data_IF_673799999793
#
_entry.id   IF_673799999793
#
_cell.length_a   1.000
_cell.length_b   1.000
_cell.length_c   1.000
_cell.angle_alpha   90.00
_cell.angle_beta   90.00
_cell.angle_gamma   90.00
#
_symmetry.space_group_name_H-M   'P 1'
#
loop_
_entity.id
_entity.type
_entity.pdbx_description
1 polymer ?
#
# COMPACT_ATOMS: atom_id res chain seq x y z
N UNK A 1 -23.06 -8.35 28.85
CA UNK A 1 -21.90 -7.92 29.19
C UNK A 1 -21.01 -8.48 28.32
N UNK A 2 -21.29 -8.46 26.83
CA UNK A 2 -20.33 -9.31 25.88
C UNK A 2 -19.32 -8.15 25.59
N UNK A 3 -17.50 -8.40 26.09
CA UNK A 3 -16.70 -7.65 26.33
C UNK A 3 -16.41 -8.51 24.30
N UNK A 4 -16.80 -7.24 23.53
CA UNK A 4 -16.06 -7.17 21.80
C UNK A 4 -14.58 -7.09 22.06
N UNK A 5 -13.86 -7.63 22.11
CA UNK A 5 -12.70 -7.57 21.69
C UNK A 5 -12.32 -7.96 20.10
N UNK A 6 -11.82 -6.29 20.41
CA UNK A 6 -11.34 -6.68 18.53
C UNK A 6 -10.89 -7.86 17.92
N UNK A 7 -11.10 -8.56 17.37
CA UNK A 7 -10.70 -9.95 16.39
C UNK A 7 -9.20 -9.72 15.55
N UNK A 8 -7.88 -9.73 16.54
CA UNK A 8 -7.08 -9.11 15.81
C UNK A 8 -6.48 -10.48 14.49
N UNK A 9 -6.32 -9.84 13.27
CA UNK A 9 -5.97 -10.64 12.18
C UNK A 9 -4.94 -11.82 12.53
N UNK A 10 -5.18 -12.88 11.88
CA UNK A 10 -4.34 -13.96 12.71
C UNK A 10 -3.98 -14.74 10.81
N UNK A 11 -2.67 -14.65 10.81
CA UNK A 11 -1.64 -14.01 11.37
C UNK A 11 -1.60 -12.19 11.38
N UNK A 12 -1.25 -11.59 12.89
CA UNK A 12 -0.78 -10.27 12.64
C UNK A 12 -0.54 -9.47 11.32
N UNK A 13 -0.86 -8.29 10.81
CA UNK A 13 -0.20 -7.64 9.76
C UNK A 13 0.98 -7.60 9.71
N UNK A 14 1.69 -7.28 10.86
CA UNK A 14 3.19 -6.54 10.99
C UNK A 14 4.36 -7.80 10.45
N UNK A 15 3.59 -9.40 10.63
CA UNK A 15 4.24 -10.57 10.61
C UNK A 15 4.04 -10.73 8.61
N UNK A 16 3.77 -9.71 8.01
CA UNK A 16 3.23 -9.62 6.56
C UNK A 16 5.20 -10.12 5.98
N UNK A 17 5.85 -9.61 6.87
CA UNK A 17 6.96 -9.83 5.86
C UNK A 17 8.28 -9.53 6.96
N UNK A 18 9.43 -10.48 6.75
CA UNK A 18 10.62 -11.41 7.35
C UNK A 18 12.03 -10.84 6.50
N UNK A 19 12.94 -10.40 7.77
CA UNK A 19 13.96 -10.55 7.22
C UNK A 19 14.76 -11.63 7.54
N UNK A 20 15.13 -12.43 6.32
CA UNK A 20 16.10 -13.80 6.75
C UNK A 20 17.44 -13.37 6.49
N UNK A 21 18.16 -12.62 5.64
CA UNK A 21 19.47 -12.06 5.51
C UNK A 21 19.46 -10.65 5.74
N UNK A 22 20.83 -10.46 5.51
CA UNK A 22 21.10 -9.05 4.81
C UNK A 22 20.81 -8.06 4.05
N UNK A 23 20.53 -8.71 3.15
CA UNK A 23 20.17 -8.50 1.69
C UNK A 23 18.44 -9.20 1.16
N UNK A 24 17.81 -9.94 2.05
CA UNK A 24 16.64 -11.26 1.59
C UNK A 24 15.84 -10.93 2.79
N UNK A 25 14.65 -10.64 2.00
CA UNK A 25 13.00 -10.54 2.98
C UNK A 25 12.09 -11.87 2.27
N UNK A 26 11.48 -12.19 3.09
CA UNK A 26 10.24 -13.04 2.41
C UNK A 26 8.48 -12.17 2.69
N UNK A 27 7.94 -11.55 1.36
CA UNK A 27 7.10 -11.38 1.51
C UNK A 27 5.59 -11.86 1.30
N UNK A 28 4.77 -11.93 2.44
CA UNK A 28 4.06 -13.04 2.10
C UNK A 28 4.08 -14.38 1.59
N UNK A 29 3.11 -15.17 1.35
CA UNK A 29 3.48 -16.37 0.95
C UNK A 29 3.92 -16.80 0.18
N UNK A 30 4.35 -15.77 -0.83
CA UNK A 30 5.23 -16.65 -2.35
C UNK A 30 5.62 -15.71 -2.97
N UNK A 31 6.03 -14.43 -1.89
CA UNK A 31 7.69 -13.42 -2.72
C UNK A 31 8.66 -13.51 -1.89
N UNK A 32 9.57 -13.19 -2.20
CA UNK A 32 10.94 -13.36 -1.94
C UNK A 32 11.74 -12.05 -2.88
N UNK A 33 12.02 -11.10 -1.62
CA UNK A 33 13.40 -9.89 -2.35
C UNK A 33 14.69 -10.20 -1.85
N UNK A 34 15.19 -9.83 -2.81
CA UNK A 34 16.85 -10.14 -2.58
C UNK A 34 17.73 -9.76 -3.41
N UNK A 35 18.93 -9.28 -2.96
CA UNK A 35 19.84 -9.22 -3.79
C UNK A 35 20.61 -10.22 -4.45
N UNK A 36 20.37 -9.50 -6.09
CA UNK A 36 20.78 -10.46 -7.18
C UNK A 36 22.29 -11.18 -7.23
N UNK A 37 22.30 -12.44 -7.13
CA UNK A 37 23.61 -12.46 -7.32
C UNK A 37 23.78 -13.10 -9.15
N UNK A 38 24.62 -13.13 -9.23
CA UNK A 38 25.59 -12.80 -11.06
C UNK A 38 25.19 -13.89 -12.26
N UNK A 39 24.93 -15.26 -11.33
CA UNK A 39 24.61 -16.61 -11.77
C UNK A 39 23.11 -16.96 -12.09
N UNK A 40 22.24 -16.17 -11.58
CA UNK A 40 20.68 -16.94 -11.82
C UNK A 40 20.27 -15.67 -12.49
N UNK A 41 19.56 -15.40 -13.82
CA UNK A 41 19.28 -14.53 -13.83
C UNK A 41 17.86 -14.43 -14.67
N UNK A 42 16.47 -16.08 -14.74
CA UNK A 42 15.77 -16.00 -15.24
C UNK A 42 14.49 -16.19 -14.64
N UNK A 43 14.05 -15.79 -13.53
CA UNK A 43 12.87 -16.20 -12.94
C UNK A 43 12.45 -14.85 -12.13
N UNK A 44 13.28 -13.44 -12.15
CA UNK A 44 12.64 -12.74 -11.81
C UNK A 44 11.52 -12.23 -12.43
N UNK A 45 10.32 -11.66 -11.52
CA UNK A 45 8.89 -10.93 -11.37
C UNK A 45 9.24 -9.20 -11.72
N UNK A 46 10.29 -8.91 -10.56
CA UNK A 46 10.63 -7.33 -10.82
C UNK A 46 12.48 -7.50 -10.44
N UNK A 47 12.77 -6.19 -11.26
CA UNK A 47 14.35 -6.04 -10.55
C UNK A 47 14.40 -4.50 -10.71
N UNK A 48 15.02 -4.31 -9.94
CA UNK A 48 15.53 -2.67 -10.11
C UNK A 48 16.81 -2.63 -9.15
N UNK A 49 17.40 -1.45 -9.53
CA UNK A 49 18.78 -0.68 -8.82
C UNK A 49 18.44 0.05 -7.48
N UNK A 50 19.15 -0.36 -6.59
CA UNK A 50 19.04 0.80 -5.30
C UNK A 50 20.24 1.48 -5.82
N UNK A 51 20.63 3.14 -5.16
CA UNK A 51 20.99 4.37 -4.96
C UNK A 51 22.68 4.01 -5.08
N UNK A 52 23.00 2.53 -4.67
CA UNK A 52 24.33 1.80 -4.79
C UNK A 52 24.58 1.05 -6.04
N UNK A 53 23.79 1.10 -6.71
CA UNK A 53 23.87 0.36 -7.87
C UNK A 53 23.69 -1.16 -7.32
N UNK A 54 23.66 -1.73 -6.48
CA UNK A 54 23.11 -2.94 -6.36
C UNK A 54 21.39 -3.68 -6.42
N UNK A 55 21.98 -4.26 -7.60
CA UNK A 55 20.42 -4.80 -8.35
C UNK A 55 19.80 -6.07 -7.33
N UNK A 56 18.67 -5.53 -6.77
CA UNK A 56 17.84 -6.39 -6.37
C UNK A 56 16.71 -7.00 -7.35
N UNK A 57 16.20 -8.41 -6.75
CA UNK A 57 15.14 -9.18 -7.45
C UNK A 57 13.90 -9.58 -6.98
N UNK A 58 12.44 -9.57 -7.15
CA UNK A 58 11.46 -10.12 -6.85
C UNK A 58 11.71 -11.17 -7.60
N UNK A 59 11.19 -12.58 -6.65
CA UNK A 59 10.58 -13.47 -7.36
C UNK A 59 9.56 -14.45 -6.93
N UNK A 60 9.46 -15.34 -7.21
CA UNK A 60 8.43 -16.70 -6.22
C UNK A 60 8.98 -17.30 -5.18
N UNK A 61 8.62 -17.54 -4.10
CA UNK A 61 9.09 -18.75 -3.20
C UNK A 61 8.23 -19.39 -2.72
N UNK A 62 8.16 -20.50 -2.04
CA UNK A 62 7.76 -21.03 -1.17
C UNK A 62 7.83 -20.75 0.46
N UNK A 63 8.75 -20.38 0.63
CA UNK A 63 9.13 -20.12 1.64
C UNK A 63 8.30 -18.87 2.55
N UNK A 64 8.08 -19.17 3.70
CA UNK A 64 7.13 -18.31 4.32
C UNK A 64 7.82 -17.37 5.56
N UNK A 65 6.90 -16.07 5.81
CA UNK A 65 7.31 -15.59 7.20
C UNK A 65 7.25 -16.15 8.05
N UNK A 66 8.26 -15.50 8.72
CA UNK A 66 7.89 -16.17 10.40
C UNK A 66 7.89 -14.58 11.32
N UNK A 67 8.15 -14.75 12.29
CA UNK A 67 7.93 -13.70 13.54
C UNK A 67 9.22 -13.11 13.59
N UNK A 68 10.10 -12.76 12.53
CA UNK A 68 11.26 -11.38 12.46
C UNK A 68 10.78 -10.61 13.27
N UNK A 69 11.49 -10.45 14.01
CA UNK A 69 11.64 -8.72 14.61
C UNK A 69 11.72 -7.25 13.50
N UNK A 70 11.38 -7.69 12.53
CA UNK A 70 11.61 -6.59 11.18
C UNK A 70 10.13 -6.04 11.14
N UNK A 71 10.31 -5.17 11.87
CA UNK A 71 8.97 -4.24 12.30
C UNK A 71 8.63 -3.41 10.98
N UNK A 72 7.73 -3.08 10.58
CA UNK A 72 7.44 -2.15 9.81
C UNK A 72 7.14 -0.37 10.28
N UNK A 73 7.70 0.84 9.40
CA UNK A 73 8.37 1.72 9.98
C UNK A 73 6.38 2.45 10.43
N UNK A 74 5.59 1.98 9.77
CA UNK A 74 3.93 2.65 10.14
C UNK A 74 3.17 1.49 10.32
N UNK A 75 1.86 1.75 10.88
CA UNK A 75 1.07 0.71 11.32
C UNK A 75 -0.56 0.88 11.52
N UNK A 76 -1.58 0.83 10.98
CA UNK A 76 -2.79 1.61 11.16
C UNK A 76 -3.54 0.19 11.43
N UNK A 77 -3.09 -0.27 12.46
CA UNK A 77 -3.65 -1.61 12.79
C UNK A 77 -3.70 -2.51 12.46
N UNK A 78 -5.02 -3.62 12.33
CA UNK A 78 -4.86 -4.44 11.10
C UNK A 78 -4.91 -4.37 9.69
N UNK A 79 -5.07 -2.80 9.67
CA UNK A 79 -5.63 -2.26 8.27
C UNK A 79 -4.58 -2.22 7.01
N UNK A 80 -3.63 -1.80 7.67
CA UNK A 80 -2.39 -1.79 6.50
C UNK A 80 -0.88 -1.39 7.57
N UNK A 81 -0.05 -1.42 6.73
CA UNK A 81 1.14 -1.53 7.23
C UNK A 81 2.80 -1.62 6.14
N UNK A 82 3.35 -0.48 6.86
CA UNK A 82 4.34 -0.06 5.90
C UNK A 82 6.25 -0.34 6.13
N UNK A 83 6.25 -1.14 5.02
CA UNK A 83 8.50 -1.42 5.06
C UNK A 83 8.82 -0.59 4.50
N UNK A 84 10.03 -0.35 4.47
CA UNK A 84 11.56 0.31 3.73
C UNK A 84 12.33 -0.44 4.04
N UNK A 85 12.63 -1.39 3.04
CA UNK A 85 13.62 -2.01 2.14
C UNK A 85 13.92 -2.22 0.60
N UNK A 86 15.58 -2.14 0.45
CA UNK A 86 16.10 -2.52 -1.11
C UNK A 86 15.60 -1.53 -1.65
N UNK A 87 15.81 -0.46 -1.29
CA UNK A 87 15.21 0.74 -1.55
C UNK A 87 13.86 1.47 -2.32
N UNK A 88 12.89 0.13 -1.67
CA UNK A 88 11.49 0.49 -1.97
C UNK A 88 10.49 0.48 -0.65
N UNK A 89 9.21 1.41 -0.85
CA UNK A 89 7.90 0.99 0.09
C UNK A 89 7.25 -0.70 -0.52
N UNK A 90 7.36 -0.96 1.07
CA UNK A 90 6.24 -2.19 0.45
C UNK A 90 5.15 -1.91 1.90
N UNK A 91 3.93 -1.82 0.94
CA UNK A 91 2.47 -1.57 1.24
C UNK A 91 1.86 -3.24 1.66
N UNK A 92 1.38 -3.93 2.77
CA UNK A 92 0.53 -4.50 2.98
C UNK A 92 -0.91 -3.51 3.40
N UNK A 93 -2.11 -4.19 2.74
CA UNK A 93 -3.28 -4.01 3.47
C UNK A 93 -4.02 -5.28 3.82
N UNK A 94 -5.28 -5.25 4.86
CA UNK A 94 -6.24 -6.02 4.62
C UNK A 94 -7.15 -6.54 3.73
N UNK A 95 -7.04 -7.36 3.07
CA UNK A 95 -7.87 -7.66 1.58
C UNK A 95 -8.98 -8.21 1.34
N UNK A 96 -10.65 -8.07 0.99
CA UNK A 96 -11.27 -8.67 1.04
C UNK A 96 -11.82 -9.58 -0.04
N UNK A 97 -12.02 -10.50 -0.70
CA UNK A 97 -12.56 -10.77 -2.20
C UNK A 97 -13.42 -9.58 -3.10
N UNK A 98 -13.16 -9.35 -3.98
CA UNK A 98 -13.94 -8.37 -4.69
C UNK A 98 -13.64 -7.01 -4.01
N UNK A 99 -12.44 -6.26 -3.54
CA UNK A 99 -12.37 -5.27 -3.07
C UNK A 99 -11.08 -4.64 -4.20
N UNK A 100 -11.09 -3.61 -4.14
CA UNK A 100 -10.06 -2.57 -5.12
C UNK A 100 -9.06 -2.48 -4.83
N UNK A 101 -8.05 -3.22 -5.45
CA UNK A 101 -6.25 -2.71 -5.25
C UNK A 101 -5.99 -1.25 -5.44
N UNK A 102 -5.62 -1.13 -4.58
CA UNK A 102 -4.54 0.73 -4.36
C UNK A 102 -3.77 0.65 -6.10
N UNK A 103 -3.44 -0.13 -6.45
CA UNK A 103 -2.27 0.00 -7.97
C UNK A 103 -3.08 -0.03 -8.93
N UNK A 104 -4.42 -0.71 -8.93
CA UNK A 104 -5.75 -0.45 -10.14
C UNK A 104 -6.29 1.16 -9.98
N UNK A 105 -6.13 1.59 -9.06
CA UNK A 105 -6.63 3.04 -8.76
C UNK A 105 -5.84 3.76 -9.46
N UNK A 106 -4.47 3.83 -9.12
CA UNK A 106 -3.39 4.46 -9.65
C UNK A 106 -3.04 4.56 -11.05
N UNK A 107 -3.03 3.00 -11.16
CA UNK A 107 -3.14 3.00 -13.14
C UNK A 107 -3.92 3.61 -13.50
N UNK A 108 -5.39 3.65 -13.14
CA UNK A 108 -6.13 4.06 -13.84
C UNK A 108 -6.27 5.61 -13.73
N UNK A 109 -5.80 6.11 -12.70
CA UNK A 109 -5.40 7.69 -12.46
C UNK A 109 -4.13 8.35 -13.88
N UNK A 110 -2.83 7.41 -13.65
CA UNK A 110 -2.15 7.71 -14.66
C UNK A 110 -2.70 7.46 -16.03
N UNK A 111 -3.76 6.53 -16.58
CA UNK A 111 -3.81 6.14 -17.77
C UNK A 111 -4.98 7.17 -18.48
N UNK A 112 -5.85 7.99 -17.18
CA UNK A 112 -6.93 8.89 -17.64
C UNK A 112 -6.82 10.22 -17.25
N UNK A 113 -5.56 10.74 -16.23
CA UNK A 113 -5.85 11.79 -15.83
C UNK A 113 -3.74 12.55 -15.80
N UNK A 114 -3.50 13.01 -16.92
CA UNK A 114 -2.18 13.49 -17.37
C UNK A 114 -2.13 14.07 -16.60
N UNK A 115 -0.64 13.97 -16.49
CA UNK A 115 -0.04 15.42 -14.86
C UNK A 115 -0.22 15.78 -13.91
N UNK A 116 -1.37 14.64 -13.41
CA UNK A 116 -1.76 14.18 -12.09
C UNK A 116 -0.34 13.19 -11.27
N UNK A 117 0.80 13.33 -10.58
CA UNK A 117 1.69 12.53 -10.04
C UNK A 117 0.86 11.44 -9.47
N UNK A 118 0.95 10.39 -9.51
CA UNK A 118 0.96 9.24 -8.47
C UNK A 118 2.16 8.14 -8.89
N UNK A 119 2.30 7.16 -7.44
CA UNK A 119 3.38 6.79 -7.17
C UNK A 119 3.87 5.89 -8.15
N UNK A 120 5.35 5.32 -8.69
CA UNK A 120 5.60 4.21 -9.41
C UNK A 120 5.01 2.82 -8.20
N UNK A 121 4.20 2.22 -9.24
CA UNK A 121 3.66 0.66 -8.99
C UNK A 121 4.93 -0.45 -9.39
N UNK A 122 6.06 -0.66 -8.57
CA UNK A 122 6.86 -1.97 -9.35
C UNK A 122 5.85 -3.32 -9.64
N UNK A 123 5.39 -3.61 -8.24
CA UNK A 123 4.41 -5.01 -8.43
C UNK A 123 3.39 -4.87 -7.69
N UNK A 124 2.45 -5.33 -7.47
CA UNK A 124 1.30 -5.91 -6.64
C UNK A 124 0.58 -7.34 -6.71
N UNK A 125 0.21 -7.93 -5.92
CA UNK A 125 -0.64 -8.92 -5.29
C UNK A 125 -1.92 -9.25 -4.58
N UNK A 126 -2.60 -10.28 -4.83
CA UNK A 126 -2.97 -10.64 -3.67
C UNK A 126 -3.20 -11.80 -2.87
N UNK A 127 -2.71 -11.97 -1.66
CA UNK A 127 -2.60 -13.39 -1.20
C UNK A 127 -4.03 -13.51 -0.18
N UNK A 128 -5.26 -14.78 -1.20
CA UNK A 128 -6.07 -14.63 -0.61
C UNK A 128 -6.13 -15.62 0.28
N UNK A 129 -5.12 -16.25 0.79
CA UNK A 129 -5.19 -17.32 2.24
C UNK A 129 -5.22 -16.62 3.45
N UNK A 130 -4.19 -15.98 3.56
CA UNK A 130 -3.66 -14.60 4.50
C UNK A 130 -4.58 -13.43 4.65
N UNK A 131 -5.66 -13.32 3.30
CA UNK A 131 -6.21 -12.08 3.30
C UNK A 131 -5.48 -10.49 2.95
N UNK A 132 -4.71 -10.91 2.70
CA UNK A 132 -3.53 -9.28 2.07
C UNK A 132 -3.29 -9.37 1.03
N UNK A 133 -3.71 -7.65 0.80
CA UNK A 133 -3.01 -7.36 -0.91
C UNK A 133 -1.21 -6.73 -0.78
N UNK A 134 -0.75 -6.98 -1.09
CA UNK A 134 0.78 -6.17 -1.47
C UNK A 134 0.87 -5.63 -2.11
N UNK A 135 1.43 -4.55 -2.47
CA UNK A 135 2.10 -3.41 -3.17
C UNK A 135 3.64 -2.80 -3.21
N UNK A 136 4.74 -3.01 -3.93
CA UNK A 136 5.53 -2.60 -4.07
C UNK A 136 5.40 -1.07 -5.04
N UNK A 137 6.29 0.23 -4.01
CA UNK A 137 6.41 1.42 -5.10
C UNK A 137 7.95 1.54 -5.32
N UNK A 138 8.37 2.84 -5.28
CA UNK A 138 8.99 3.37 -6.20
C UNK A 138 9.21 4.24 -4.49
N UNK A 139 10.09 4.64 -3.75
CA UNK A 139 10.32 6.16 -2.99
C UNK A 139 10.26 7.07 -3.51
N UNK A 140 9.46 7.65 -3.80
CA UNK A 140 9.09 8.83 -4.05
C UNK A 140 10.31 10.12 -3.24
N UNK A 141 10.95 11.10 -4.11
CA UNK A 141 12.15 12.03 -3.76
C UNK A 141 11.13 12.76 -2.95
N UNK A 142 11.11 13.30 -1.86
CA UNK A 142 10.41 14.38 -0.93
C UNK A 142 10.21 14.22 0.38
N UNK A 143 9.24 15.57 0.68
CA UNK A 143 8.93 15.89 2.53
C UNK A 143 7.48 16.08 2.63
N UNK A 144 6.61 15.16 3.05
CA UNK A 144 5.45 15.46 3.51
C UNK A 144 5.11 16.87 3.73
N UNK A 145 3.66 17.14 3.17
CA UNK A 145 3.48 18.47 3.46
C UNK A 145 3.47 18.72 4.91
N UNK A 146 2.89 17.82 6.00
CA UNK A 146 2.60 17.64 7.15
C UNK A 146 4.27 18.54 7.54
N UNK A 147 5.02 17.65 7.23
CA UNK A 147 6.83 17.99 7.93
C UNK A 147 7.22 19.85 7.46
N UNK A 148 6.89 20.16 6.08
CA UNK A 148 7.64 21.47 5.48
C UNK A 148 6.42 22.53 5.88
N UNK A 149 5.04 22.24 5.60
CA UNK A 149 4.08 23.00 5.89
C UNK A 149 4.07 24.44 6.47
N UNK A 150 4.92 24.17 7.92
CA UNK A 150 5.27 25.64 8.62
C UNK A 150 6.15 25.96 8.39
N UNK A 151 6.71 25.80 7.19
CA UNK A 151 8.47 26.20 6.58
C UNK A 151 8.19 27.11 5.66
N UNK A 152 6.97 26.76 5.10
CA UNK A 152 7.12 27.34 3.48
C UNK A 152 5.97 28.73 4.05
N UNK A 153 6.72 29.91 2.75
CA UNK A 153 6.00 30.94 2.71
C UNK A 153 4.38 30.88 2.19
N UNK A 154 3.31 32.23 2.21
CA UNK A 154 2.10 32.16 2.12
C UNK A 154 2.45 31.83 0.37
N UNK A 155 3.02 32.54 -0.63
CA UNK A 155 2.86 32.10 -1.89
C UNK A 155 3.17 31.13 -2.29
N UNK A 156 3.87 30.09 -1.48
CA UNK A 156 4.44 28.72 -1.40
C UNK A 156 3.08 27.77 -1.32
N UNK A 157 2.59 27.85 -0.22
CA UNK A 157 1.06 27.33 0.50
C UNK A 157 0.17 27.77 -0.47
N UNK A 158 -0.05 28.94 -1.30
CA UNK A 158 -1.13 29.20 -2.21
C UNK A 158 -0.61 28.28 -3.32
N UNK A 159 0.25 27.92 -3.89
CA UNK A 159 0.57 27.58 -5.19
C UNK A 159 -0.10 26.00 -5.22
N UNK A 160 0.95 25.42 -3.80
CA UNK A 160 0.72 23.97 -3.59
C UNK A 160 -1.07 23.85 -3.57
N UNK A 161 -2.08 24.65 -2.72
CA UNK A 161 -3.38 24.74 -2.39
C UNK A 161 -3.35 24.79 -4.40
N UNK A 162 -3.65 25.45 -4.85
CA UNK A 162 -3.95 25.46 -6.06
C UNK A 162 -3.38 24.41 -6.64
N UNK A 163 -2.28 23.84 -7.08
CA UNK A 163 -2.21 22.79 -7.35
C UNK A 163 -2.93 21.31 -7.15
N UNK A 164 -2.86 21.30 -5.85
CA UNK A 164 -4.32 20.41 -5.52
C UNK A 164 -5.26 20.23 -5.62
N UNK A 165 -6.19 21.78 -5.36
CA UNK A 165 -7.53 21.98 -6.27
C UNK A 165 -7.83 21.76 -7.77
N UNK A 166 -6.76 22.21 -8.50
CA UNK A 166 -6.63 21.33 -9.90
C UNK A 166 -6.61 20.19 -9.85
N UNK A 167 -6.14 19.22 -9.46
CA UNK A 167 -6.07 17.85 -9.42
C UNK A 167 -7.51 17.36 -9.01
N UNK A 168 -8.15 18.08 -7.81
CA UNK A 168 -9.34 17.27 -7.45
C UNK A 168 -10.53 17.87 -8.52
N UNK A 169 -10.37 19.08 -8.78
CA UNK A 169 -11.03 19.67 -10.36
C UNK A 169 -11.05 18.46 -11.40
N UNK A 170 -10.09 17.89 -11.79
CA UNK A 170 -9.82 17.41 -12.67
C UNK A 170 -10.22 15.88 -12.45
N UNK A 171 -9.67 15.49 -11.02
CA UNK A 171 -10.32 13.55 -10.87
C UNK A 171 -11.84 13.87 -10.51
N UNK A 172 -12.57 15.05 -10.23
CA UNK A 172 -13.57 15.26 -10.19
C UNK A 172 -14.54 15.05 -11.16
N UNK A 173 -14.39 15.37 -13.09
CA UNK A 173 -14.64 14.74 -14.15
C UNK A 173 -14.94 13.55 -14.27
N UNK A 174 -14.61 12.63 -13.67
CA UNK A 174 -14.88 11.12 -13.62
C UNK A 174 -16.07 10.75 -13.11
N UNK A 175 -17.01 10.66 -13.74
CA UNK A 175 -18.51 10.15 -13.20
C UNK A 175 -18.86 9.08 -14.07
N UNK A 176 -19.51 8.18 -13.33
CA UNK A 176 -19.91 7.01 -13.66
C UNK A 176 -21.61 7.17 -12.84
N UNK A 177 -22.33 5.91 -13.91
CA UNK A 177 -23.98 6.20 -13.32
C UNK A 177 -23.89 5.71 -11.68
N UNK A 178 -23.03 4.60 -11.18
CA UNK A 178 -23.33 4.16 -9.78
C UNK A 178 -21.98 4.52 -9.26
N UNK A 179 -22.33 4.51 -7.95
CA UNK A 179 -20.96 4.22 -6.80
C UNK A 179 -20.58 3.39 -6.94
N UNK A 180 -19.52 3.44 -7.38
CA UNK A 180 -18.31 1.89 -7.69
C UNK A 180 -17.33 2.42 -7.65
N UNK A 181 -16.49 1.38 -7.25
CA UNK A 181 -14.45 1.59 -8.08
C UNK A 181 -14.68 1.11 -9.28
N UNK A 182 -12.67 2.04 -9.49
CA UNK A 182 -12.63 1.73 -11.28
C UNK A 182 -12.76 0.17 -11.73
N UNK A 183 -12.93 -0.48 -10.83
CA UNK A 183 -13.05 -2.13 -11.43
C UNK A 183 -15.05 -2.25 -11.54
N UNK A 184 -15.48 -1.80 -11.05
CA UNK A 184 -16.70 -1.68 -11.34
C UNK A 184 -17.32 -2.39 -9.99
N UNK A 185 -16.16 -2.78 -8.46
CA UNK A 185 -16.86 -3.07 -7.23
C UNK A 185 -17.43 -2.32 -6.32
N UNK A 186 -18.45 -2.80 -5.88
CA UNK A 186 -19.38 -1.69 -4.99
C UNK A 186 -18.31 -0.75 -4.10
N UNK A 187 -19.06 0.43 -3.57
CA UNK A 187 -17.87 0.93 -2.42
C UNK A 187 -18.34 0.87 -1.17
N UNK A 188 -17.17 -0.48 -0.52
CA UNK A 188 -17.28 -0.62 1.15
C UNK A 188 -17.00 0.23 2.07
N UNK A 189 -17.88 1.40 2.30
CA UNK A 189 -17.72 2.41 3.04
C UNK A 189 -18.72 2.36 3.98
N UNK A 190 -18.70 2.51 5.08
CA UNK A 190 -19.61 2.10 6.55
C UNK A 190 -20.36 3.02 6.60
N UNK A 191 -20.04 4.61 6.37
CA UNK A 191 -20.70 5.96 5.97
C UNK A 191 -21.51 6.15 4.96
N UNK A 192 -21.22 5.38 3.68
CA UNK A 192 -21.86 5.44 2.84
C UNK A 192 -23.03 4.26 2.48
N UNK A 193 -22.83 3.05 3.46
CA UNK A 193 -23.39 2.17 3.04
C UNK A 193 -24.99 2.27 4.04
N UNK A 194 -26.10 1.93 4.04
CA UNK A 194 -27.34 2.10 4.71
C UNK A 194 -27.10 0.96 6.14
N UNK A 195 -27.64 1.52 7.44
CA UNK A 195 -27.23 1.41 8.24
C UNK A 195 -27.57 0.05 8.91
N UNK A 196 -27.26 -1.03 8.25
CA UNK A 196 -27.52 -2.76 8.47
C UNK A 196 -26.68 -3.33 9.36
N UNK A 197 -26.76 -3.62 9.79
CA UNK A 197 -26.14 -4.67 11.25
C UNK A 197 -24.58 -4.64 11.12
N UNK A 198 -23.93 -4.18 12.37
CA UNK A 198 -22.44 -4.26 12.01
C UNK A 198 -21.66 -5.81 11.77
N UNK A 199 -21.17 -6.07 10.98
CA UNK A 199 -20.32 -7.25 10.87
C UNK A 199 -19.23 -6.86 11.78
N UNK A 200 -18.92 -7.71 12.88
CA UNK A 200 -17.48 -7.37 13.74
C UNK A 200 -16.80 -7.79 13.37
N UNK A 201 -16.05 -7.88 11.77
CA UNK A 201 -15.03 -8.21 11.27
C UNK A 201 -14.31 -6.79 11.03
N UNK A 202 -14.97 -5.76 11.12
CA UNK A 202 -13.96 -4.75 10.81
C UNK A 202 -13.78 -3.80 12.02
N UNK A 203 -12.41 -3.37 12.84
CA UNK A 203 -11.99 -2.86 13.53
C UNK A 203 -11.42 -1.74 12.35
N UNK A 204 -11.92 -0.72 11.55
CA UNK A 204 -11.99 0.34 11.53
C UNK A 204 -12.53 1.75 11.81
N UNK A 205 -12.31 1.95 13.17
CA UNK A 205 -12.44 3.22 13.47
C UNK A 205 -11.31 3.84 13.53
N UNK A 206 -10.98 5.04 12.13
CA UNK A 206 -10.38 5.75 12.10
C UNK A 206 -11.02 6.84 12.84
N UNK A 207 -10.53 6.70 14.49
CA UNK A 207 -10.57 8.00 15.46
C UNK A 207 -9.16 8.35 15.29
N UNK A 208 -9.37 9.77 14.15
CA UNK A 208 -8.36 10.69 14.41
C UNK A 208 -8.54 11.27 14.92
N UNK A 209 -7.43 10.83 16.45
CA UNK A 209 -7.20 12.19 17.61
C UNK A 209 -5.80 12.13 17.35
N UNK A 210 -5.52 13.62 16.54
CA UNK A 210 -3.72 14.16 17.06
C UNK A 210 -3.97 14.52 18.63
#
# INVERSE_FOLDING_TARGET
MMEYGQRKLEPPIESSISKIGEHKWLVGREHICELADSLDRTDAIARWDDELGREFRLRTTDARPQSSGFEPFYCAGDCAALWEFAGKIWKVKSSLEKMQMEAETIDFVKSHFSGIPVPTVVHYWNDTTDRRSFMVLDREKGQTLDSCWASLTDPQQEAIVKTVAGYVERLATSQRPSMETVSGYGIDNPTLQPRTKYDPLYPCSSDWHL
#
